data_IF_426380931929
#
_entry.id   IF_426380931929
#
_cell.length_a   1.000
_cell.length_b   1.000
_cell.length_c   1.000
_cell.angle_alpha   90.00
_cell.angle_beta   90.00
_cell.angle_gamma   90.00
#
_symmetry.space_group_name_H-M   'P 1'
#
loop_
_entity.id
_entity.type
_entity.pdbx_description
1 polymer ?
#
# COMPACT_ATOMS: atom_id res chain seq x y z
N UNK A 1 2.52 18.63 -49.11
CA UNK A 1 3.88 19.93 -49.75
C UNK A 1 3.25 21.10 -48.99
N UNK A 2 4.11 21.44 -47.76
CA UNK A 2 4.43 22.57 -47.58
C UNK A 2 5.30 22.73 -46.35
N UNK A 3 6.20 23.49 -46.93
CA UNK A 3 7.43 24.15 -46.42
C UNK A 3 7.54 24.87 -45.01
N UNK A 4 8.09 24.22 -43.77
CA UNK A 4 8.36 25.20 -42.81
C UNK A 4 9.18 26.74 -42.98
N UNK A 5 9.26 27.89 -42.15
CA UNK A 5 9.64 29.20 -42.35
C UNK A 5 10.92 29.16 -41.95
N UNK A 6 12.10 29.58 -42.28
CA UNK A 6 13.53 30.13 -41.95
C UNK A 6 13.40 31.01 -41.30
N UNK A 7 13.93 31.16 -39.87
CA UNK A 7 14.46 32.51 -39.54
C UNK A 7 15.95 32.97 -39.76
N UNK A 8 16.37 33.85 -40.53
CA UNK A 8 17.25 34.71 -40.47
C UNK A 8 17.62 35.91 -39.26
N UNK A 9 18.71 35.45 -38.96
CA UNK A 9 19.31 36.75 -38.05
C UNK A 9 19.78 38.25 -39.12
N UNK A 10 19.75 38.81 -38.67
CA UNK A 10 20.57 40.48 -38.84
C UNK A 10 20.50 41.27 -37.15
N UNK A 11 22.11 41.04 -37.17
CA UNK A 11 22.52 42.20 -36.12
C UNK A 11 22.23 43.81 -36.15
N UNK A 12 22.30 44.42 -35.54
CA UNK A 12 22.63 45.77 -35.46
C UNK A 12 22.81 46.10 -33.88
N UNK A 13 24.10 46.68 -34.21
CA UNK A 13 25.04 47.53 -33.09
C UNK A 13 24.17 48.63 -32.72
N UNK A 14 24.26 49.18 -31.26
CA UNK A 14 24.11 50.79 -31.26
C UNK A 14 24.64 50.28 -29.70
N UNK A 15 25.64 51.12 -29.24
CA UNK A 15 26.26 51.30 -27.47
C UNK A 15 25.20 52.43 -26.97
N UNK A 16 25.14 51.88 -25.89
CA UNK A 16 24.79 53.60 -25.23
C UNK A 16 25.15 52.89 -23.27
N UNK A 17 26.31 53.36 -23.00
CA UNK A 17 26.66 53.20 -21.50
C UNK A 17 25.69 53.24 -20.31
N UNK A 18 25.71 52.15 -19.47
CA UNK A 18 24.44 52.74 -18.13
C UNK A 18 25.43 52.16 -17.16
N UNK A 19 25.88 53.34 -16.16
CA UNK A 19 26.38 52.80 -15.00
C UNK A 19 26.20 51.68 -13.98
N UNK A 20 27.09 50.69 -13.63
CA UNK A 20 27.33 49.63 -12.60
C UNK A 20 26.97 50.19 -10.85
N UNK A 21 25.43 50.16 -10.83
CA UNK A 21 25.45 50.60 -9.21
C UNK A 21 26.13 49.18 -8.61
N UNK A 22 26.67 48.98 -7.60
CA UNK A 22 26.94 48.06 -6.78
C UNK A 22 25.86 47.28 -5.87
N UNK A 23 25.82 46.32 -6.31
CA UNK A 23 25.20 45.62 -4.87
C UNK A 23 25.50 45.26 -4.26
N UNK A 24 25.28 45.36 -2.83
CA UNK A 24 26.02 44.92 -1.44
C UNK A 24 26.19 43.35 -1.46
N UNK A 25 27.41 42.91 -0.86
CA UNK A 25 27.23 41.07 -1.05
C UNK A 25 27.13 41.10 0.38
N UNK A 26 25.94 39.61 -0.25
CA UNK A 26 25.33 38.75 0.77
C UNK A 26 26.07 38.27 1.79
N UNK A 27 26.43 38.05 3.14
CA UNK A 27 27.24 37.28 3.67
C UNK A 27 27.01 35.92 3.86
N UNK A 28 27.15 34.87 2.64
CA UNK A 28 26.37 33.81 2.92
C UNK A 28 27.32 32.77 4.09
N UNK A 29 26.56 32.85 4.80
CA UNK A 29 26.81 32.06 6.65
C UNK A 29 26.12 30.57 6.25
N UNK A 30 27.41 30.07 5.51
CA UNK A 30 27.03 28.28 5.40
C UNK A 30 27.47 27.29 6.92
N UNK A 31 25.94 27.50 7.01
CA UNK A 31 25.46 26.28 7.67
C UNK A 31 25.55 25.16 7.00
N UNK A 32 26.46 23.79 7.24
CA UNK A 32 26.47 23.25 6.54
C UNK A 32 25.57 22.42 7.05
N UNK A 33 24.67 21.79 7.11
CA UNK A 33 23.77 20.71 7.31
C UNK A 33 24.44 19.08 6.80
N UNK A 34 24.89 18.70 7.44
CA UNK A 34 25.26 17.34 7.05
C UNK A 34 24.14 16.55 6.90
N UNK A 35 24.02 16.65 5.26
CA UNK A 35 22.82 15.36 4.67
C UNK A 35 24.18 14.68 4.33
N UNK A 36 24.25 13.56 4.70
CA UNK A 36 25.26 12.17 4.92
C UNK A 36 25.00 11.36 5.62
N UNK A 37 23.40 11.03 6.20
CA UNK A 37 22.77 9.50 7.09
C UNK A 37 22.49 9.53 5.54
N UNK A 38 22.67 8.65 4.67
CA UNK A 38 22.33 7.46 3.79
C UNK A 38 22.76 6.23 4.67
N UNK A 39 21.43 5.89 5.40
CA UNK A 39 21.75 4.27 6.42
C UNK A 39 21.30 3.72 4.29
N UNK A 40 21.90 2.26 4.04
CA UNK A 40 21.99 1.42 3.29
C UNK A 40 19.84 1.71 2.90
N UNK A 41 19.59 1.33 1.28
CA UNK A 41 18.05 0.81 1.26
C UNK A 41 17.48 -0.28 2.09
N UNK A 42 16.97 -0.26 2.85
CA UNK A 42 16.86 -1.51 4.01
C UNK A 42 15.94 -3.09 2.77
N UNK A 43 16.59 -3.44 2.30
CA UNK A 43 16.60 -4.38 0.75
C UNK A 43 15.99 -5.56 2.07
N UNK A 44 15.55 -5.80 3.09
CA UNK A 44 15.10 -6.77 4.04
C UNK A 44 14.14 -6.73 4.12
N UNK A 45 13.01 -7.99 3.13
CA UNK A 45 12.05 -8.15 2.80
C UNK A 45 11.12 -7.96 4.01
N UNK A 46 9.73 -7.88 4.05
CA UNK A 46 9.32 -7.61 5.48
C UNK A 46 9.56 -9.22 6.12
N UNK A 47 10.45 -8.98 6.82
CA UNK A 47 11.29 -10.54 7.90
C UNK A 47 9.96 -10.00 9.05
N UNK A 48 9.38 -11.00 9.08
CA UNK A 48 8.65 -10.98 10.57
C UNK A 48 9.43 -11.83 11.65
N UNK A 49 10.68 -11.40 12.23
CA UNK A 49 11.42 -12.48 13.08
C UNK A 49 9.82 -12.90 14.21
N UNK A 50 9.88 -14.19 13.93
CA UNK A 50 8.87 -14.90 15.26
C UNK A 50 10.31 -14.66 16.50
N UNK A 51 9.62 -13.92 17.45
CA UNK A 51 10.35 -13.79 18.91
C UNK A 51 10.41 -15.19 19.57
N UNK A 52 11.21 -15.76 19.95
CA UNK A 52 11.27 -17.20 20.24
C UNK A 52 10.85 -17.34 21.43
N UNK A 53 9.97 -16.67 22.12
CA UNK A 53 9.38 -16.94 23.29
C UNK A 53 7.41 -16.39 22.54
N UNK A 54 7.47 -15.98 21.75
CA UNK A 54 5.94 -15.99 21.40
C UNK A 54 5.08 -17.28 21.15
N UNK A 55 4.37 -17.75 21.92
CA UNK A 55 3.27 -18.35 22.15
C UNK A 55 2.73 -18.50 20.70
N UNK A 56 2.00 -19.98 20.36
CA UNK A 56 0.70 -19.82 19.47
C UNK A 56 -0.40 -18.98 19.68
N UNK A 57 -0.46 -18.68 21.03
CA UNK A 57 -1.98 -18.12 21.19
C UNK A 57 -1.34 -16.97 21.18
N UNK A 58 -0.27 -15.89 21.12
CA UNK A 58 -0.02 -14.70 21.52
C UNK A 58 0.22 -13.87 19.94
N UNK A 59 0.41 -14.86 18.95
CA UNK A 59 0.11 -14.44 17.46
C UNK A 59 -0.72 -13.93 17.05
N UNK A 60 -1.05 -12.76 15.94
CA UNK A 60 -1.89 -12.17 15.45
C UNK A 60 -3.00 -12.61 14.54
N UNK A 61 -3.94 -12.68 14.82
CA UNK A 61 -4.66 -13.61 13.60
C UNK A 61 -5.09 -12.76 12.22
N UNK A 62 -5.13 -13.18 11.33
CA UNK A 62 -5.31 -13.04 10.59
C UNK A 62 -6.27 -13.64 9.66
N UNK A 63 -7.58 -12.68 9.68
CA UNK A 63 -8.26 -13.44 8.44
C UNK A 63 -8.22 -13.13 7.15
N UNK A 64 -7.56 -14.63 6.32
CA UNK A 64 -7.58 -14.50 4.57
C UNK A 64 -8.60 -14.60 3.58
N UNK A 65 -9.29 -13.92 3.00
CA UNK A 65 -10.25 -13.76 2.48
C UNK A 65 -9.42 -14.56 0.95
N UNK A 66 -10.13 -15.77 0.01
CA UNK A 66 -9.66 -15.99 -0.60
C UNK A 66 -10.12 -15.27 -2.10
N UNK A 67 -9.49 -15.19 -3.38
CA UNK A 67 -10.23 -14.15 -4.30
C UNK A 67 -10.86 -15.06 -5.54
N UNK A 68 -10.61 -14.39 -6.36
CA UNK A 68 -11.59 -14.72 -7.60
C UNK A 68 -11.07 -16.22 -8.10
N UNK A 69 -11.93 -17.14 -8.07
CA UNK A 69 -11.95 -18.40 -8.40
C UNK A 69 -11.18 -18.52 -9.52
N UNK A 70 -11.92 -17.60 -10.93
CA UNK A 70 -11.10 -18.25 -12.05
C UNK A 70 -9.60 -17.43 -12.19
N UNK A 71 -9.07 -16.54 -11.43
CA UNK A 71 -7.73 -16.20 -11.54
C UNK A 71 -7.02 -17.43 -10.59
N UNK A 72 -5.47 -16.18 -10.29
CA UNK A 72 -4.87 -16.62 -9.74
C UNK A 72 -4.45 -17.18 -8.05
N UNK A 73 -5.99 -16.66 -7.59
CA UNK A 73 -6.44 -16.80 -6.22
C UNK A 73 -6.14 -17.56 -5.30
N UNK A 74 -7.05 -19.10 -5.74
CA UNK A 74 -6.59 -20.24 -5.11
C UNK A 74 -4.96 -20.48 -5.40
N UNK A 75 -4.54 -20.74 -6.65
CA UNK A 75 -2.94 -21.29 -6.29
C UNK A 75 -2.09 -20.23 -5.42
N UNK A 76 -2.43 -19.00 -5.26
CA UNK A 76 -1.58 -17.72 -4.26
C UNK A 76 -1.79 -18.41 -2.91
N UNK A 77 -3.77 -18.36 -2.51
CA UNK A 77 -3.54 -18.71 -1.34
C UNK A 77 -3.04 -20.08 -0.75
N UNK A 78 -3.09 -21.15 -1.78
CA UNK A 78 -2.30 -22.41 -1.47
C UNK A 78 -0.70 -22.34 -1.34
N UNK A 79 -0.18 -21.77 -2.13
CA UNK A 79 1.32 -21.16 -1.56
C UNK A 79 1.72 -20.37 -0.61
N UNK A 80 0.63 -19.89 -0.21
CA UNK A 80 0.74 -18.64 1.44
C UNK A 80 0.44 -19.86 2.32
N UNK A 81 -0.75 -21.02 2.23
CA UNK A 81 -0.91 -21.81 3.34
C UNK A 81 0.42 -22.98 3.44
N UNK A 82 1.28 -23.37 2.67
CA UNK A 82 2.79 -24.13 2.50
C UNK A 82 3.58 -23.30 2.78
N UNK A 83 3.59 -21.89 2.67
CA UNK A 83 5.13 -21.14 3.09
C UNK A 83 5.08 -20.90 4.71
N UNK A 84 5.84 -21.52 5.33
CA UNK A 84 6.40 -22.29 6.70
C UNK A 84 6.67 -20.17 7.37
N UNK A 85 6.95 -19.72 6.96
CA UNK A 85 7.23 -18.47 7.44
C UNK A 85 5.51 -17.68 7.62
N UNK A 86 5.12 -17.58 6.65
CA UNK A 86 3.67 -17.45 6.58
C UNK A 86 2.73 -17.84 7.81
N UNK A 87 2.87 -19.47 8.09
CA UNK A 87 2.34 -20.28 9.17
C UNK A 87 2.89 -19.65 10.44
N UNK A 88 4.15 -19.94 10.46
CA UNK A 88 4.61 -19.83 11.68
C UNK A 88 4.26 -17.90 12.51
N UNK A 89 4.69 -17.11 11.62
CA UNK A 89 4.23 -15.70 11.63
C UNK A 89 2.38 -15.51 12.25
N UNK A 90 1.50 -16.00 12.03
CA UNK A 90 0.29 -15.88 12.87
C UNK A 90 -0.73 -16.74 12.84
N UNK A 91 -1.98 -16.55 13.21
CA UNK A 91 -3.35 -17.44 13.20
C UNK A 91 -3.98 -17.42 12.02
N UNK A 92 -4.12 -18.37 11.42
CA UNK A 92 -4.43 -17.92 9.67
C UNK A 92 -5.99 -18.90 9.84
N UNK A 93 -6.68 -17.58 9.19
CA UNK A 93 -8.22 -18.17 9.33
C UNK A 93 -8.74 -18.06 8.10
N UNK A 94 -8.72 -18.68 6.94
CA UNK A 94 -9.06 -18.32 5.48
C UNK A 94 -10.55 -18.57 5.65
N UNK A 95 -11.02 -17.96 4.43
CA UNK A 95 -12.58 -17.56 4.44
C UNK A 95 -12.72 -18.49 2.61
N UNK A 96 -13.00 -19.56 2.27
CA UNK A 96 -12.95 -19.72 1.11
C UNK A 96 -14.20 -21.60 0.78
N UNK A 97 -13.81 -22.29 -0.19
CA UNK A 97 -14.41 -23.29 -0.65
C UNK A 97 -13.38 -24.28 -0.74
N UNK A 98 -13.76 -25.37 0.07
CA UNK A 98 -11.89 -26.46 0.41
C UNK A 98 -12.23 -27.36 -1.74
N UNK A 99 -13.41 -27.13 -2.03
CA UNK A 99 -13.23 -27.90 -3.35
C UNK A 99 -12.10 -26.96 -4.09
N UNK A 100 -12.41 -25.62 -4.06
CA UNK A 100 -11.68 -24.61 -4.85
C UNK A 100 -10.23 -24.36 -4.43
N UNK A 101 -10.04 -24.25 -3.23
CA UNK A 101 -8.58 -24.77 -2.54
C UNK A 101 -7.77 -25.34 -3.22
N UNK A 102 -8.52 -26.61 -2.82
CA UNK A 102 -7.98 -28.12 -3.22
C UNK A 102 -7.33 -27.95 -4.60
N UNK A 103 -8.50 -27.66 -5.53
CA UNK A 103 -7.31 -27.45 -7.10
C UNK A 103 -6.38 -25.92 -6.96
N UNK A 104 -6.53 -25.36 -6.38
CA UNK A 104 -5.40 -24.39 -6.56
C UNK A 104 -4.22 -24.77 -5.72
N UNK A 105 -4.51 -25.60 -4.89
CA UNK A 105 -2.94 -26.57 -4.33
C UNK A 105 -2.54 -27.72 -4.97
N UNK A 106 -3.38 -28.20 -5.90
CA UNK A 106 -2.91 -29.31 -7.06
C UNK A 106 -2.17 -28.24 -7.94
N UNK A 107 -2.51 -27.24 -8.81
CA UNK A 107 -2.03 -26.23 -9.49
C UNK A 107 -0.62 -25.91 -8.86
N UNK A 108 -0.65 -25.22 -7.98
CA UNK A 108 1.05 -24.95 -7.06
C UNK A 108 1.62 -25.93 -6.60
N UNK A 109 1.03 -27.46 -6.89
CA UNK A 109 2.16 -28.24 -6.44
C UNK A 109 2.63 -28.72 -5.28
N UNK A 110 1.66 -28.41 -4.27
CA UNK A 110 1.45 -28.05 -2.48
C UNK A 110 0.87 -28.92 -1.65
N UNK A 111 1.13 -29.36 -1.01
CA UNK A 111 0.45 -30.43 0.22
C UNK A 111 -0.16 -29.11 1.27
N UNK A 112 -1.15 -29.13 1.33
CA UNK A 112 -1.70 -28.34 2.63
C UNK A 112 -2.08 -29.30 4.20
N UNK A 113 -1.44 -28.87 4.94
CA UNK A 113 -1.44 -29.27 6.36
C UNK A 113 -2.50 -28.26 7.17
N UNK A 114 -3.78 -28.35 6.92
CA UNK A 114 -4.54 -27.34 7.31
C UNK A 114 -5.82 -27.82 8.02
N UNK A 115 -6.58 -27.18 9.42
CA UNK A 115 -7.83 -27.72 9.66
C UNK A 115 -8.79 -27.11 8.77
N UNK A 116 -9.80 -27.98 8.41
CA UNK A 116 -11.11 -27.64 7.97
C UNK A 116 -12.45 -27.36 8.56
N UNK A 117 -13.25 -26.47 8.85
CA UNK A 117 -14.36 -26.22 9.92
C UNK A 117 -15.73 -25.58 9.19
N UNK A 118 -16.72 -26.05 9.33
CA UNK A 118 -17.97 -25.31 8.94
C UNK A 118 -18.37 -24.21 9.08
N UNK A 119 -18.90 -23.11 8.51
CA UNK A 119 -19.05 -21.37 8.36
C UNK A 119 -19.62 -20.76 9.72
N UNK A 120 -20.60 -22.25 10.65
CA UNK A 120 -20.65 -21.85 11.77
C UNK A 120 -20.17 -22.38 13.56
N UNK A 121 -18.91 -23.22 12.88
CA UNK A 121 -18.20 -24.00 14.20
C UNK A 121 -17.72 -22.66 14.58
N UNK A 122 -17.65 -22.72 15.84
CA UNK A 122 -16.55 -21.88 16.62
C UNK A 122 -15.58 -22.05 16.56
N UNK A 123 -14.19 -20.73 16.42
CA UNK A 123 -12.80 -20.92 15.81
C UNK A 123 -11.96 -21.74 17.38
N UNK A 124 -11.48 -22.21 16.92
CA UNK A 124 -10.30 -22.64 18.28
C UNK A 124 -9.05 -21.90 17.74
N UNK A 125 -8.72 -21.53 19.20
CA UNK A 125 -7.20 -21.33 19.16
C UNK A 125 -6.09 -22.05 18.73
N UNK A 126 -5.66 -22.51 17.49
CA UNK A 126 -5.44 -23.97 17.04
C UNK A 126 -3.65 -23.03 16.30
N UNK A 127 -2.56 -24.11 16.05
CA UNK A 127 -1.73 -23.54 15.74
C UNK A 127 -1.32 -23.57 14.08
N UNK A 128 -2.46 -24.62 13.60
CA UNK A 128 -2.78 -24.88 12.02
C UNK A 128 -3.57 -23.63 11.33
N UNK A 129 -3.08 -23.38 10.03
CA UNK A 129 -4.23 -22.66 9.62
C UNK A 129 -5.53 -23.47 9.66
N UNK A 130 -6.61 -22.46 9.28
CA UNK A 130 -8.16 -23.33 9.37
C UNK A 130 -8.81 -22.52 8.34
N UNK A 131 -9.24 -23.51 7.36
CA UNK A 131 -10.13 -23.03 6.31
C UNK A 131 -11.66 -23.29 6.64
N UNK A 132 -12.38 -22.18 7.10
CA UNK A 132 -13.74 -21.89 7.10
C UNK A 132 -14.53 -22.25 5.65
N UNK A 133 -14.75 -23.61 5.32
CA UNK A 133 -15.46 -23.98 4.66
C UNK A 133 -16.86 -23.42 3.99
N UNK A 134 -17.12 -22.77 3.27
CA UNK A 134 -18.55 -22.12 3.16
C UNK A 134 -19.39 -23.18 1.96
N UNK A 135 -18.51 -24.08 1.25
CA UNK A 135 -19.30 -25.02 -0.02
C UNK A 135 -20.12 -24.03 -0.83
N UNK A 136 -19.54 -23.06 -1.02
CA UNK A 136 -20.54 -22.16 -1.57
C UNK A 136 -20.04 -21.67 -3.51
N UNK A 137 -19.15 -22.55 -3.74
CA UNK A 137 -18.84 -22.96 -5.51
C UNK A 137 -18.35 -23.93 -5.35
N UNK A 138 -19.11 -24.78 -6.49
CA UNK A 138 -18.75 -26.21 -7.31
C UNK A 138 -17.63 -25.79 -8.28
N UNK A 139 -16.31 -26.30 -8.32
CA UNK A 139 -15.45 -26.31 -9.18
C UNK A 139 -15.92 -25.93 -10.74
N UNK A 140 -17.33 -27.24 -11.06
CA UNK A 140 -17.70 -27.29 -12.39
C UNK A 140 -18.24 -25.90 -12.66
N UNK A 141 -18.56 -25.01 -11.52
CA UNK A 141 -18.71 -24.19 -12.29
C UNK A 141 -17.62 -22.60 -12.49
N UNK A 142 -16.79 -22.90 -12.05
CA UNK A 142 -15.34 -21.69 -12.39
C UNK A 142 -15.16 -22.20 -14.18
N UNK A 143 -15.34 -20.75 -14.29
CA UNK A 143 -14.55 -20.84 -15.50
C UNK A 143 -13.40 -20.25 -15.76
N UNK A 144 -11.88 -20.81 -15.97
CA UNK A 144 -11.02 -20.37 -15.91
C UNK A 144 -10.91 -18.73 -16.93
N UNK A 145 -10.06 -18.05 -16.30
CA UNK A 145 -9.83 -16.69 -17.21
C UNK A 145 -11.17 -16.12 -17.39
N UNK A 146 -12.01 -16.48 -16.90
CA UNK A 146 -13.37 -15.61 -17.04
C UNK A 146 -14.03 -14.49 -16.20
N UNK A 147 -14.60 -13.67 -15.71
CA UNK A 147 -15.19 -12.81 -14.98
C UNK A 147 -16.83 -13.61 -14.98
N UNK A 148 -17.38 -14.06 -14.05
CA UNK A 148 -18.53 -14.47 -13.64
C UNK A 148 -18.73 -13.81 -12.16
N UNK A 149 -20.27 -13.79 -12.67
CA UNK A 149 -21.36 -13.63 -11.31
C UNK A 149 -21.03 -14.22 -10.22
N UNK A 150 -21.04 -16.01 -9.95
CA UNK A 150 -20.28 -17.11 -9.59
C UNK A 150 -19.27 -16.75 -8.81
N UNK A 151 -18.40 -16.02 -9.81
CA UNK A 151 -16.97 -15.87 -9.32
C UNK A 151 -17.16 -14.44 -8.21
N UNK A 152 -17.61 -13.72 -8.61
CA UNK A 152 -18.43 -12.20 -8.05
C UNK A 152 -18.76 -13.16 -6.92
N UNK A 153 -19.74 -13.70 -6.54
CA UNK A 153 -20.22 -14.07 -5.20
C UNK A 153 -19.21 -14.80 -4.51
N UNK A 154 -18.66 -15.42 -4.96
CA UNK A 154 -17.80 -16.00 -3.80
C UNK A 154 -16.19 -15.53 -3.49
N UNK A 155 -16.27 -14.14 -4.29
CA UNK A 155 -15.23 -13.33 -3.49
C UNK A 155 -15.71 -12.34 -2.86
N UNK A 156 -16.70 -11.79 -2.96
CA UNK A 156 -17.74 -11.13 -2.05
C UNK A 156 -18.26 -11.84 -0.47
N UNK A 157 -18.75 -13.13 -0.54
CA UNK A 157 -19.08 -13.42 0.67
C UNK A 157 -17.67 -13.61 1.84
N UNK A 158 -16.53 -14.57 1.25
CA UNK A 158 -15.12 -14.81 1.34
C UNK A 158 -14.53 -13.10 2.28
N UNK A 159 -14.63 -12.40 1.21
CA UNK A 159 -14.24 -11.21 1.50
C UNK A 159 -14.91 -10.30 2.66
N UNK A 160 -16.32 -10.23 2.83
CA UNK A 160 -17.46 -10.30 4.07
C UNK A 160 -16.84 -11.10 5.17
N UNK A 161 -17.02 -12.25 5.55
CA UNK A 161 -16.84 -13.02 6.66
C UNK A 161 -15.21 -12.47 6.86
N UNK A 162 -14.24 -12.69 5.89
CA UNK A 162 -12.95 -12.08 6.59
C UNK A 162 -13.47 -10.41 7.53
N UNK A 163 -13.59 -9.47 6.56
CA UNK A 163 -14.48 -8.24 7.47
C UNK A 163 -15.16 -8.10 8.59
N UNK A 164 -16.05 -9.66 8.43
CA UNK A 164 -16.91 -9.51 9.69
C UNK A 164 -15.87 -9.77 10.86
N UNK A 165 -15.23 -10.66 10.79
CA UNK A 165 -14.78 -11.17 11.45
C UNK A 165 -13.82 -10.46 12.27
N UNK A 166 -13.12 -9.49 11.55
CA UNK A 166 -12.24 -8.18 12.11
C UNK A 166 -12.41 -7.56 12.84
N UNK A 167 -13.79 -7.00 12.43
CA UNK A 167 -14.83 -6.23 12.56
C UNK A 167 -15.14 -6.84 14.06
N UNK A 168 -15.65 -7.90 14.41
CA UNK A 168 -15.42 -8.52 15.70
C UNK A 168 -14.28 -8.36 17.09
N UNK A 169 -13.34 -8.04 15.99
CA UNK A 169 -12.40 -7.81 17.33
C UNK A 169 -11.76 -9.63 17.32
N UNK A 170 -12.29 -10.62 16.43
CA UNK A 170 -11.74 -12.30 16.51
C UNK A 170 -10.42 -12.29 15.46
N UNK A 171 -9.97 -11.28 14.51
CA UNK A 171 -8.87 -11.04 13.41
C UNK A 171 -8.46 -9.58 13.62
N UNK A 172 -7.55 -9.79 14.23
CA UNK A 172 -6.34 -8.45 14.00
C UNK A 172 -6.33 -7.52 12.95
N UNK A 173 -6.43 -8.01 11.46
CA UNK A 173 -5.78 -7.97 10.50
C UNK A 173 -6.44 -9.08 9.53
N UNK A 174 -7.24 -8.33 8.13
CA UNK A 174 -7.50 -8.80 7.20
C UNK A 174 -6.12 -8.45 5.67
N UNK A 175 -6.35 -9.94 5.15
CA UNK A 175 -5.89 -10.46 3.49
C UNK A 175 -6.39 -10.97 3.01
N UNK A 176 -6.24 -10.41 1.93
CA UNK A 176 -7.15 -11.10 0.52
C UNK A 176 -6.01 -11.32 -0.77
N UNK A 177 -6.55 -12.27 -1.42
CA UNK A 177 -5.51 -12.39 -2.66
C UNK A 177 -6.51 -12.09 -4.13
N UNK A 178 -6.04 -12.41 -5.36
CA UNK A 178 -6.45 -10.84 -6.29
C UNK A 178 -8.11 -11.01 -6.57
N UNK A 179 -9.03 -9.77 -6.17
CA UNK A 179 -10.25 -9.99 -6.88
C UNK A 179 -10.37 -9.56 -8.78
N UNK A 180 -11.33 -10.05 -9.09
CA UNK A 180 -12.15 -9.33 -10.27
C UNK A 180 -13.14 -8.29 -10.53
N UNK A 181 -12.83 -7.57 -10.49
CA UNK A 181 -13.72 -6.28 -10.36
C UNK A 181 -14.78 -5.70 -11.15
N UNK A 182 -15.05 -7.21 -12.55
CA UNK A 182 -15.82 -7.05 -13.44
C UNK A 182 -16.77 -8.21 -12.68
N UNK A 183 -16.13 -9.45 -12.34
CA UNK A 183 -16.75 -10.56 -11.40
C UNK A 183 -17.65 -9.87 -10.34
N UNK A 184 -16.70 -8.84 -9.39
CA UNK A 184 -18.14 -8.43 -8.13
C UNK A 184 -18.94 -7.52 -8.72
N UNK A 185 -18.75 -6.68 -9.91
CA UNK A 185 -19.87 -6.02 -10.19
C UNK A 185 -20.94 -6.77 -10.56
N UNK A 186 -21.12 -7.55 -11.01
CA UNK A 186 -22.31 -8.57 -11.52
C UNK A 186 -23.07 -9.20 -10.01
N UNK A 187 -22.52 -8.81 -8.79
CA UNK A 187 -23.37 -8.87 -7.59
C UNK A 187 -23.69 -8.22 -6.96
N UNK A 188 -22.75 -6.79 -6.66
CA UNK A 188 -22.63 -5.74 -5.87
C UNK A 188 -22.32 -4.39 -7.02
N UNK A 189 -23.44 -3.93 -7.28
CA UNK A 189 -23.41 -3.24 -8.56
C UNK A 189 -22.57 -1.60 -8.44
N UNK A 190 -22.52 -1.38 -7.28
CA UNK A 190 -21.97 -0.71 -6.40
C UNK A 190 -20.19 -0.49 -6.30
N UNK A 191 -19.46 -1.51 -6.81
CA UNK A 191 -18.29 -2.03 -6.68
C UNK A 191 -17.95 -0.86 -7.63
N UNK A 192 -16.93 0.06 -6.97
CA UNK A 192 -16.29 1.00 -7.86
C UNK A 192 -15.06 0.46 -7.15
N UNK A 193 -14.28 0.49 -5.95
CA UNK A 193 -13.44 -0.17 -5.52
C UNK A 193 -13.34 -0.85 -4.26
N UNK A 194 -12.22 -1.40 -3.58
CA UNK A 194 -12.01 -2.14 -2.25
C UNK A 194 -12.55 -1.09 -1.19
N UNK A 195 -12.13 0.16 -0.97
CA UNK A 195 -12.13 0.80 -0.12
C UNK A 195 -13.79 1.26 0.16
N UNK A 196 -14.67 1.69 -1.18
CA UNK A 196 -16.22 1.54 -0.96
C UNK A 196 -16.66 0.38 -0.28
N UNK A 197 -16.58 -0.56 -0.93
CA UNK A 197 -16.93 -2.11 -0.52
C UNK A 197 -17.00 -2.28 1.27
N UNK A 198 -15.33 -2.16 1.36
CA UNK A 198 -15.26 -2.46 2.62
C UNK A 198 -15.79 -1.29 3.93
N UNK A 199 -15.90 0.37 3.45
CA UNK A 199 -16.73 0.73 3.84
C UNK A 199 -18.14 0.34 4.26
N UNK A 200 -19.19 0.16 3.22
CA UNK A 200 -20.26 -0.17 3.05
C UNK A 200 -20.55 -1.25 4.05
N UNK A 201 -19.50 -2.14 3.69
CA UNK A 201 -19.59 -3.81 4.63
C UNK A 201 -19.71 -3.12 6.27
N UNK A 202 -18.58 -2.81 6.54
CA UNK A 202 -18.46 -2.48 8.12
C UNK A 202 -19.27 -1.35 8.99
N UNK A 203 -19.68 0.14 7.91
CA UNK A 203 -20.82 1.05 7.99
C UNK A 203 -19.21 2.04 8.48
N UNK A 204 -18.33 2.35 7.86
CA UNK A 204 -16.95 3.50 8.32
C UNK A 204 -17.05 4.44 7.24
N UNK A 205 -16.87 5.20 8.01
CA UNK A 205 -17.78 6.91 7.47
C UNK A 205 -16.02 7.71 7.45
N UNK A 206 -15.36 6.77 8.05
CA UNK A 206 -13.67 7.76 8.23
C UNK A 206 -13.25 8.20 7.01
N UNK A 207 -11.78 8.42 6.85
CA UNK A 207 -10.90 8.76 5.32
C UNK A 207 -10.41 7.47 5.39
N UNK A 208 -10.45 6.76 4.47
CA UNK A 208 -9.33 5.41 4.08
C UNK A 208 -8.63 6.06 2.76
N UNK A 209 -7.70 5.22 2.32
CA UNK A 209 -6.91 5.45 1.50
C UNK A 209 -6.02 4.36 0.88
N UNK A 210 -5.80 4.13 -0.46
CA UNK A 210 -4.96 2.86 -0.62
C UNK A 210 -3.51 3.83 -0.52
N UNK A 211 -3.23 3.08 -0.06
CA UNK A 211 -1.01 2.77 -0.42
C UNK A 211 -0.52 2.13 -0.96
N UNK A 212 0.17 1.97 -2.16
CA UNK A 212 1.10 1.06 -2.67
C UNK A 212 2.37 1.39 -2.07
N UNK A 213 3.16 -0.32 -1.89
CA UNK A 213 4.19 -0.48 -0.81
C UNK A 213 5.07 -1.35 -1.64
N UNK A 214 5.97 -0.98 -1.52
CA UNK A 214 7.23 -1.61 -2.06
C UNK A 214 8.11 -2.26 -1.05
N UNK A 215 9.07 -2.73 -0.90
CA UNK A 215 9.76 -2.98 0.18
C UNK A 215 10.71 -1.74 1.05
N UNK A 216 10.46 -0.83 2.29
CA UNK A 216 10.51 0.01 2.09
C UNK A 216 10.25 1.57 1.94
N UNK A 217 9.25 1.55 0.88
CA UNK A 217 9.12 2.04 0.01
C UNK A 217 7.39 2.42 -0.02
N UNK A 218 6.75 3.78 0.50
CA UNK A 218 5.35 3.65 0.10
C UNK A 218 5.24 4.78 -1.06
N UNK A 219 3.80 4.67 -0.92
CA UNK A 219 3.00 6.05 -2.50
C UNK A 219 1.97 6.16 -1.70
N UNK A 220 2.27 7.52 -0.99
CA UNK A 220 0.76 7.62 -0.75
C UNK A 220 0.37 8.78 -2.54
N UNK A 221 -1.35 9.25 -2.47
CA UNK A 221 -1.47 9.99 -3.30
C UNK A 221 -2.63 10.95 -2.93
N UNK A 222 -2.62 11.99 -3.16
CA UNK A 222 -3.78 13.81 -2.84
C UNK A 222 -4.91 12.66 -3.43
N UNK A 223 -4.76 13.07 -4.98
CA UNK A 223 -6.02 12.85 -5.87
C UNK A 223 -5.68 10.88 -6.54
N UNK A 224 -6.62 10.32 -6.56
CA UNK A 224 -6.76 9.27 -7.55
C UNK A 224 -7.80 9.58 -8.61
N UNK A 225 -8.31 8.47 -9.00
CA UNK A 225 -9.67 8.09 -10.18
C UNK A 225 -10.09 9.50 -10.70
N UNK A 226 -9.56 10.45 -11.11
CA UNK A 226 -10.02 11.77 -11.39
C UNK A 226 -9.29 11.89 -12.86
N UNK A 227 -9.84 12.90 -13.44
CA UNK A 227 -9.00 13.41 -14.67
C UNK A 227 -7.92 14.46 -14.33
N UNK A 228 -7.09 14.15 -15.06
CA UNK A 228 -5.79 14.58 -14.67
C UNK A 228 -5.81 16.38 -14.95
N UNK A 229 -6.66 16.45 -15.88
CA UNK A 229 -7.19 18.47 -15.81
C UNK A 229 -7.78 18.77 -14.72
N UNK A 230 -8.07 18.33 -14.06
CA UNK A 230 -8.99 18.53 -12.69
C UNK A 230 -7.75 18.62 -11.32
N UNK A 231 -6.90 17.89 -11.60
CA UNK A 231 -5.99 17.86 -10.78
C UNK A 231 -5.77 19.14 -9.94
N UNK A 232 -4.86 20.04 -10.37
CA UNK A 232 -4.67 21.50 -10.38
C UNK A 232 -5.82 21.98 -9.26
N UNK A 233 -6.30 21.78 -9.89
CA UNK A 233 -8.00 22.70 -9.48
C UNK A 233 -8.54 22.07 -7.76
N UNK A 234 -8.43 20.81 -7.90
CA UNK A 234 -8.68 19.59 -6.76
C UNK A 234 -7.97 19.82 -5.52
N UNK A 235 -6.74 19.93 -5.62
CA UNK A 235 -5.59 20.02 -4.85
C UNK A 235 -5.29 21.10 -3.76
N UNK A 236 -5.90 20.84 -2.69
CA UNK A 236 -5.62 22.12 -1.60
C UNK A 236 -4.59 21.53 -0.36
N UNK A 237 -4.66 22.73 0.59
CA UNK A 237 -3.53 22.80 1.50
C UNK A 237 -4.11 22.09 2.47
N UNK A 238 -5.40 21.50 2.73
CA UNK A 238 -6.00 20.99 3.39
C UNK A 238 -6.13 19.61 2.97
N UNK A 239 -6.39 18.97 2.01
CA UNK A 239 -6.29 17.66 1.58
C UNK A 239 -5.01 16.87 1.90
N UNK A 240 -3.64 18.08 1.48
CA UNK A 240 -2.59 17.74 1.59
C UNK A 240 -2.24 16.82 2.83
N UNK A 241 -2.66 17.77 3.92
CA UNK A 241 -2.23 17.76 4.95
C UNK A 241 -2.78 16.60 5.76
N UNK A 242 -4.56 16.28 5.43
CA UNK A 242 -4.88 15.15 5.29
C UNK A 242 -4.45 13.73 5.11
N UNK A 243 -3.75 13.98 3.88
CA UNK A 243 -3.39 13.05 3.37
C UNK A 243 -1.81 12.52 4.04
N UNK A 244 -1.03 13.57 4.71
CA UNK A 244 -0.39 13.04 5.44
C UNK A 244 -0.50 12.99 6.60
N UNK A 245 -1.07 13.29 6.86
CA UNK A 245 -1.42 12.67 8.65
C UNK A 245 -2.04 11.28 8.54
N UNK A 246 -2.80 10.83 7.40
CA UNK A 246 -2.86 9.62 7.50
C UNK A 246 -1.95 8.61 6.82
N UNK A 247 -1.18 9.11 5.98
CA UNK A 247 0.33 8.46 5.52
C UNK A 247 1.31 8.05 7.00
N UNK A 248 1.38 9.09 7.73
CA UNK A 248 2.52 9.06 9.03
C UNK A 248 1.83 8.07 10.15
N UNK A 249 0.52 8.11 10.78
CA UNK A 249 -0.47 7.23 11.29
C UNK A 249 -0.59 5.67 10.84
N UNK A 250 -0.54 5.59 9.63
CA UNK A 250 -0.04 4.19 8.84
C UNK A 250 1.39 3.73 8.39
N UNK A 251 2.18 4.78 8.47
CA UNK A 251 3.76 4.31 8.48
C UNK A 251 3.86 4.03 9.73
N UNK A 252 3.30 4.60 10.84
CA UNK A 252 3.82 4.47 12.34
C UNK A 252 3.17 2.66 12.34
N UNK A 253 1.77 2.62 12.53
CA UNK A 253 1.74 1.60 12.24
C UNK A 253 2.18 0.34 11.42
N UNK A 254 2.84 0.62 10.80
CA UNK A 254 3.62 -0.40 10.43
C UNK A 254 5.21 -0.33 10.77
N UNK A 255 5.45 0.42 11.81
CA UNK A 255 6.81 -0.22 12.72
C UNK A 255 7.75 1.54 12.38
N UNK A 256 7.20 2.37 11.54
CA UNK A 256 8.34 3.29 11.46
C UNK A 256 8.30 4.58 12.64
N UNK A 257 9.25 4.14 13.71
CA UNK A 257 8.77 5.14 14.84
C UNK A 257 8.97 6.77 14.29
N UNK A 258 9.93 7.23 13.28
CA UNK A 258 9.96 8.36 12.71
C UNK A 258 9.89 8.20 11.19
N UNK A 259 8.83 8.25 10.74
CA UNK A 259 8.70 8.09 8.86
C UNK A 259 9.12 9.33 8.65
N UNK A 260 10.10 9.49 6.89
CA UNK A 260 10.25 10.37 6.89
C UNK A 260 9.79 10.29 5.41
N UNK A 261 8.55 11.41 5.27
CA UNK A 261 8.06 11.92 3.61
C UNK A 261 8.12 12.79 3.00
N UNK A 262 8.80 12.42 2.28
CA UNK A 262 8.60 13.45 1.15
C UNK A 262 7.39 13.47 0.06
N UNK A 263 7.28 15.17 -0.19
CA UNK A 263 5.82 15.56 -0.61
C UNK A 263 6.67 15.90 -2.32
N UNK A 264 5.96 15.39 -3.26
CA UNK A 264 6.52 15.92 -4.83
C UNK A 264 5.71 17.23 -5.26
N UNK A 265 6.43 17.55 -6.07
CA UNK A 265 5.53 19.21 -6.70
C UNK A 265 4.49 18.47 -7.75
N UNK A 266 3.71 19.49 -8.02
CA UNK A 266 2.74 19.03 -9.13
C UNK A 266 3.34 19.17 -10.70
N UNK A 267 4.34 20.64 -10.55
CA UNK A 267 4.71 20.60 -11.88
C UNK A 267 6.22 20.64 -12.31
N UNK A 268 6.34 20.30 -13.65
CA UNK A 268 8.21 20.14 -14.17
C UNK A 268 8.20 21.56 -13.07
N UNK A 269 10.11 20.68 -12.43
CA UNK A 269 10.82 21.12 -11.62
C UNK A 269 10.26 21.59 -10.11
N UNK A 270 9.41 21.27 -9.71
CA UNK A 270 8.54 21.81 -8.48
C UNK A 270 8.41 23.04 -9.00
N UNK A 271 8.04 23.50 -9.60
CA UNK A 271 7.53 24.73 -10.23
C UNK A 271 8.42 25.79 -10.87
N UNK A 272 9.55 25.50 -10.63
CA UNK A 272 10.51 26.52 -10.98
C UNK A 272 10.40 27.79 -10.43
N UNK A 273 10.20 27.81 -9.36
CA UNK A 273 9.82 29.29 -8.52
C UNK A 273 9.13 29.85 -9.09
N UNK A 274 7.48 29.34 -9.57
CA UNK A 274 6.66 29.37 -10.38
C UNK A 274 6.49 30.06 -11.51
N UNK A 275 7.50 29.74 -12.15
CA UNK A 275 7.92 29.62 -14.13
C UNK A 275 6.73 28.76 -14.92
N UNK A 276 6.80 27.30 -13.91
CA UNK A 276 6.07 26.18 -14.64
C UNK A 276 5.23 25.83 -13.64
N UNK A 277 4.36 26.74 -12.89
CA UNK A 277 3.12 26.72 -11.73
C UNK A 277 3.17 27.35 -10.83
N UNK A 278 1.82 27.46 -9.88
CA UNK A 278 2.25 28.10 -8.45
C UNK A 278 1.97 27.02 -7.92
N UNK A 279 1.27 26.34 -7.56
CA UNK A 279 0.68 25.59 -7.13
C UNK A 279 1.46 24.77 -6.03
N UNK A 280 2.77 24.63 -5.80
CA UNK A 280 3.96 24.27 -5.22
C UNK A 280 4.24 25.28 -3.94
N UNK A 281 3.96 26.95 -4.62
CA UNK A 281 4.16 28.19 -3.57
C UNK A 281 2.91 28.36 -2.40
N UNK A 282 1.79 28.10 -3.75
CA UNK A 282 0.84 28.67 -3.39
C UNK A 282 -0.19 27.42 -2.27
N UNK A 283 -0.16 26.19 -2.82
CA UNK A 283 -0.86 24.89 -2.08
C UNK A 283 0.20 24.22 -1.46
N UNK A 284 1.22 23.30 -2.21
CA UNK A 284 2.13 22.19 -1.50
C UNK A 284 2.78 22.36 -0.35
N UNK A 285 3.62 23.75 -0.85
CA UNK A 285 4.83 24.10 0.35
C UNK A 285 3.93 24.64 1.80
N UNK A 286 2.72 25.24 1.58
CA UNK A 286 2.57 25.69 2.96
C UNK A 286 1.97 24.22 3.73
N UNK A 287 1.25 23.59 2.76
CA UNK A 287 0.91 22.38 3.36
C UNK A 287 2.34 21.53 4.45
N UNK A 288 3.09 21.07 3.44
CA UNK A 288 4.33 20.67 3.73
C UNK A 288 4.82 22.11 5.28
N UNK A 289 4.61 23.28 5.37
CA UNK A 289 4.81 23.63 6.58
C UNK A 289 4.25 23.38 7.26
N UNK A 290 3.11 23.31 7.30
CA UNK A 290 1.90 23.11 7.89
C UNK A 290 1.52 21.79 8.81
N UNK A 291 2.71 20.80 7.82
CA UNK A 291 2.98 19.27 8.44
C UNK A 291 4.49 19.57 9.59
N UNK A 292 5.15 20.05 8.99
CA UNK A 292 6.29 20.21 9.83
C UNK A 292 5.71 20.68 11.43
N UNK A 293 5.35 22.06 11.23
CA UNK A 293 4.11 22.64 12.45
C UNK A 293 3.40 21.71 13.35
N UNK A 294 3.30 20.39 13.12
CA UNK A 294 2.02 19.42 13.05
C UNK A 294 3.05 18.13 13.93
N UNK A 295 4.67 18.34 13.90
CA UNK A 295 5.40 17.55 14.06
C UNK A 295 5.41 16.10 13.22
N UNK A 296 5.14 16.19 12.10
CA UNK A 296 5.64 15.28 10.87
C UNK A 296 7.11 15.57 10.30
N UNK A 297 7.68 14.36 10.46
CA UNK A 297 8.99 14.44 9.76
C UNK A 297 9.12 14.73 8.07
N UNK A 298 8.07 15.38 7.43
CA UNK A 298 7.78 16.38 6.25
C UNK A 298 9.32 16.82 5.44
N UNK A 299 8.85 16.92 4.25
CA UNK A 299 9.66 18.00 3.53
C UNK A 299 9.46 18.04 1.80
N UNK A 300 10.11 18.86 1.16
CA UNK A 300 9.25 19.24 -0.13
C UNK A 300 8.79 20.71 -0.41
N UNK A 301 8.19 21.05 -1.29
CA UNK A 301 7.81 19.90 -2.67
C UNK A 301 9.46 19.92 -3.27
N UNK A 302 9.57 18.40 -3.57
CA UNK A 302 10.40 17.83 -4.84
C UNK A 302 9.90 17.60 -6.05
N UNK A 303 11.20 17.75 -6.49
CA UNK A 303 10.42 17.70 -8.48
C UNK A 303 10.74 16.00 -8.33
N UNK A 304 9.24 15.52 -8.88
CA UNK A 304 8.46 14.08 -9.16
C UNK A 304 9.65 13.25 -10.11
N UNK A 305 10.34 14.09 -10.57
CA UNK A 305 11.12 12.59 -11.82
C UNK A 305 12.00 12.68 -10.87
N UNK A 306 12.22 13.28 -9.92
CA UNK A 306 13.73 13.26 -9.08
C UNK A 306 13.80 11.93 -7.63
N UNK A 307 12.41 12.32 -6.99
CA UNK A 307 12.31 12.17 -5.50
C UNK A 307 12.36 10.81 -5.24
N UNK A 308 11.59 10.23 -6.56
CA UNK A 308 11.89 8.37 -6.51
C UNK A 308 12.77 7.56 -6.51
N UNK A 309 14.05 8.35 -7.63
CA UNK A 309 15.44 7.70 -6.98
C UNK A 309 15.85 8.26 -5.69
N UNK A 310 15.70 9.38 -4.85
CA UNK A 310 16.04 9.44 -3.65
C UNK A 310 15.85 8.40 -2.62
N UNK A 311 14.31 8.36 -2.87
CA UNK A 311 13.25 7.50 -1.90
C UNK A 311 14.11 6.21 -2.16
N UNK A 312 14.23 5.70 -3.26
CA UNK A 312 15.21 4.23 -3.62
C UNK A 312 16.19 3.85 -3.14
N UNK A 313 16.97 5.35 -2.72
CA UNK A 313 17.98 5.06 -2.34
C UNK A 313 18.28 5.37 -0.49
N UNK A 314 17.11 5.30 -0.16
CA UNK A 314 16.87 5.39 1.52
C UNK A 314 16.51 6.75 2.26
N UNK A 315 16.40 7.93 1.05
CA UNK A 315 16.41 8.98 2.30
C UNK A 315 14.73 9.52 2.55
N UNK A 316 14.01 8.60 2.35
CA UNK A 316 12.70 8.82 2.34
C UNK A 316 11.88 7.44 2.49
N UNK A 317 11.12 7.15 3.53
CA UNK A 317 10.26 6.09 3.41
C UNK A 317 9.03 6.18 2.84
N UNK A 318 8.44 7.38 2.90
CA UNK A 318 7.09 7.55 1.70
C UNK A 318 7.64 8.96 0.57
N UNK A 319 6.81 8.28 -0.27
CA UNK A 319 6.34 9.80 -1.30
C UNK A 319 4.88 9.75 -1.23
N UNK A 320 4.38 11.48 -0.67
CA UNK A 320 3.16 11.71 -1.03
C UNK A 320 3.06 12.30 -2.69
N UNK A 321 2.38 11.36 -3.53
CA UNK A 321 1.90 12.36 -4.89
C UNK A 321 0.95 13.07 -5.36
N UNK A 322 0.95 13.79 -6.14
CA UNK A 322 -0.40 14.59 -6.30
C UNK A 322 -1.20 14.02 -6.94
N UNK A 323 -0.93 13.19 -7.70
CA UNK A 323 -1.93 12.99 -8.85
C UNK A 323 -1.27 10.64 -9.06
N UNK A 324 -2.13 9.96 -9.08
CA UNK A 324 -2.41 8.90 -9.68
C UNK A 324 -1.30 7.97 -10.03
N UNK A 325 -0.80 9.10 -11.36
CA UNK A 325 0.15 7.98 -12.58
C UNK A 325 1.46 8.57 -11.99
N UNK A 326 1.42 9.86 -11.29
CA UNK A 326 2.55 10.08 -10.60
C UNK A 326 3.94 9.46 -9.75
N UNK A 327 3.14 8.53 -9.13
CA UNK A 327 3.58 7.49 -7.91
C UNK A 327 3.76 6.05 -8.73
N UNK A 328 2.40 5.47 -9.45
CA UNK A 328 2.14 4.25 -10.32
C UNK A 328 3.04 3.91 -10.95
N UNK A 329 3.60 5.12 -11.76
CA UNK A 329 4.66 4.70 -13.01
C UNK A 329 5.92 3.87 -11.90
N UNK A 330 6.32 5.19 -11.44
CA UNK A 330 7.52 4.94 -10.39
C UNK A 330 7.58 3.72 -9.85
N UNK A 331 6.47 3.53 -9.01
CA UNK A 331 6.06 2.37 -7.70
C UNK A 331 5.95 0.82 -8.90
N UNK A 332 5.94 1.17 -10.59
CA UNK A 332 5.54 -0.44 -11.09
C UNK A 332 6.97 -0.42 -11.80
N UNK A 333 7.70 0.38 -11.83
CA UNK A 333 8.98 0.64 -12.54
C UNK A 333 10.50 -0.09 -11.73
N UNK A 334 9.58 0.18 -10.27
CA UNK A 334 10.88 -0.22 -9.18
C UNK A 334 10.22 -1.82 -8.77
N UNK A 335 9.39 -2.26 -8.71
CA UNK A 335 9.08 -3.51 -8.42
C UNK A 335 7.85 -3.89 -8.75
N UNK A 336 6.99 -3.84 -9.56
CA UNK A 336 5.51 -4.66 -9.80
C UNK A 336 5.14 -5.86 -9.22
N UNK A 337 6.11 -7.18 -9.32
CA UNK A 337 5.90 -8.04 -8.77
C UNK A 337 6.58 -8.06 -7.47
N UNK A 338 6.28 -7.44 -6.89
CA UNK A 338 6.41 -6.97 -4.97
C UNK A 338 5.36 -5.92 -4.48
N UNK A 339 4.89 -5.55 -5.36
CA UNK A 339 3.88 -4.59 -4.74
C UNK A 339 2.97 -4.97 -3.70
N UNK A 340 2.72 -4.55 -2.89
CA UNK A 340 1.72 -4.53 -1.84
C UNK A 340 0.63 -3.48 -1.80
N UNK A 341 -0.48 -3.44 -1.63
CA UNK A 341 -1.82 -2.72 -1.33
C UNK A 341 -2.35 -2.59 -0.15
N UNK A 342 -2.37 -1.53 0.63
CA UNK A 342 -2.77 -1.23 1.93
C UNK A 342 -3.80 -0.47 1.68
N UNK A 343 -5.31 -0.73 2.57
CA UNK A 343 -6.19 -0.47 2.57
C UNK A 343 -6.41 0.92 3.86
N UNK A 344 -5.78 1.86 3.70
CA UNK A 344 -4.84 2.28 5.55
C UNK A 344 -6.11 3.29 5.75
N UNK A 345 -6.37 3.44 6.62
CA UNK A 345 -7.15 4.38 7.21
C UNK A 345 -8.68 3.95 8.36
N UNK A 346 -8.74 2.35 7.85
CA UNK A 346 -9.69 1.43 8.73
C UNK A 346 -9.30 1.14 9.87
N UNK A 347 -10.37 0.76 10.91
CA UNK A 347 -10.34 0.55 12.31
C UNK A 347 -9.20 -0.82 12.11
N UNK A 348 -8.80 -1.38 11.18
CA UNK A 348 -7.93 -2.71 11.24
C UNK A 348 -6.96 -2.64 9.78
N UNK A 349 -5.69 -3.43 9.66
CA UNK A 349 -5.27 -3.52 8.43
C UNK A 349 -5.69 -4.41 7.52
N UNK A 350 -5.80 -3.85 6.26
CA UNK A 350 -6.51 -4.21 5.25
C UNK A 350 -5.14 -4.53 4.10
N UNK A 351 -4.82 -5.74 4.16
CA UNK A 351 -3.70 -5.49 2.89
C UNK A 351 -3.70 -6.87 1.26
N UNK A 352 -3.55 -6.12 0.44
CA UNK A 352 -3.60 -7.08 -0.57
C UNK A 352 -2.13 -7.12 -1.58
N UNK A 353 -2.13 -7.95 -2.64
CA UNK A 353 -0.72 -7.99 -3.52
C UNK A 353 -1.71 -6.73 -4.71
N UNK A 354 -0.42 -5.78 -5.13
CA UNK A 354 -0.74 -5.01 -5.83
C UNK A 354 -1.09 -5.41 -7.53
N UNK A 355 -1.12 -6.51 -7.61
CA UNK A 355 -1.32 -7.15 -9.09
C UNK A 355 -2.75 -7.62 -9.37
N UNK A 356 -3.43 -7.56 -10.19
CA UNK A 356 -5.04 -8.58 -10.95
C UNK A 356 -4.83 -10.19 -10.38
N UNK A 357 -5.90 -10.62 -10.95
CA UNK A 357 -6.24 -12.10 -11.41
C UNK A 357 -5.40 -12.90 -11.89
N UNK A 358 -4.57 -12.32 -12.95
CA UNK A 358 -3.38 -12.82 -13.99
C UNK A 358 -4.15 -14.00 -14.83
N UNK A 359 -5.67 -13.84 -15.69
CA UNK A 359 -6.24 -14.64 -16.02
C UNK A 359 -5.19 -15.74 -17.44
N UNK A 360 -4.20 -14.84 -17.56
CA UNK A 360 -3.39 -15.19 -18.99
C UNK A 360 -2.44 -16.49 -18.40
N UNK A 361 -2.51 -16.90 -16.82
CA UNK A 361 -1.49 -17.76 -16.79
C UNK A 361 -2.68 -18.31 -15.44
N UNK A 362 -4.03 -18.58 -15.40
CA UNK A 362 -4.26 -19.50 -14.57
C UNK A 362 -4.02 -20.70 -14.99
N UNK A 363 -3.76 -21.97 -13.70
CA UNK A 363 -3.95 -22.60 -13.71
C UNK A 363 -2.61 -23.49 -14.50
N UNK A 364 -1.55 -22.67 -14.65
CA UNK A 364 0.23 -23.25 -15.36
C UNK A 364 0.71 -23.05 -13.71
N UNK A 365 0.20 -22.95 -12.31
CA UNK A 365 1.13 -23.34 -11.31
C UNK A 365 2.66 -22.31 -11.72
N UNK A 366 2.46 -20.96 -12.13
CA UNK A 366 3.86 -20.16 -12.38
C UNK A 366 3.37 -18.80 -11.66
N UNK A 367 2.57 -18.99 -11.02
CA UNK A 367 1.95 -17.77 -10.24
C UNK A 367 2.80 -17.63 -9.32
N UNK A 368 3.24 -16.12 -9.14
CA UNK A 368 4.53 -15.61 -8.23
C UNK A 368 3.72 -15.30 -6.93
N UNK A 369 3.89 -16.04 -5.57
CA UNK A 369 3.53 -15.38 -4.72
C UNK A 369 3.97 -14.31 -3.82
N UNK A 370 5.34 -14.09 -4.16
CA UNK A 370 6.27 -12.75 -2.89
C UNK A 370 5.01 -11.97 -3.20
N UNK A 371 4.27 -10.96 -4.00
CA UNK A 371 3.38 -9.97 -3.87
C UNK A 371 2.24 -10.21 -2.53
N UNK A 372 1.65 -11.29 -2.59
CA UNK A 372 0.66 -11.88 -2.03
C UNK A 372 1.39 -11.80 -0.12
N UNK A 373 2.73 -12.91 -0.19
CA UNK A 373 3.65 -13.24 1.05
C UNK A 373 4.08 -11.94 1.55
N UNK A 374 4.16 -10.83 0.96
CA UNK A 374 4.31 -9.38 0.95
C UNK A 374 3.23 -8.71 2.03
N UNK A 375 2.00 -8.97 1.40
CA UNK A 375 1.12 -8.19 2.02
C UNK A 375 0.56 -8.70 2.82
N UNK A 376 0.30 -10.72 3.47
CA UNK A 376 0.71 -11.08 4.28
C UNK A 376 1.45 -10.38 5.42
N UNK A 377 2.80 -9.94 5.52
CA UNK A 377 3.51 -9.83 6.53
C UNK A 377 3.44 -8.20 6.61
N UNK A 378 2.97 -7.70 5.97
CA UNK A 378 2.69 -6.29 6.24
C UNK A 378 1.41 -6.43 7.21
N UNK A 379 0.42 -7.71 6.89
CA UNK A 379 -0.56 -7.31 7.46
C UNK A 379 -0.33 -7.82 8.70
N UNK A 380 0.15 -8.88 9.16
CA UNK A 380 0.66 -9.21 10.64
C UNK A 380 2.12 -8.34 11.24
N UNK A 381 2.50 -7.55 10.68
CA UNK A 381 3.66 -6.33 11.45
C UNK A 381 2.71 -5.52 11.97
N UNK A 382 1.90 -4.83 10.78
CA UNK A 382 0.66 -3.52 11.30
C UNK A 382 -0.24 -4.74 12.69
N UNK A 383 -0.95 -5.84 12.40
CA UNK A 383 -1.07 -6.11 13.71
C UNK A 383 -0.63 -6.44 14.87
N UNK A 384 0.70 -6.88 15.02
CA UNK A 384 1.66 -6.77 16.05
C UNK A 384 1.32 -5.55 16.97
N UNK A 385 1.56 -4.13 15.73
CA UNK A 385 2.25 -3.18 16.43
C UNK A 385 0.58 -2.30 17.22
N UNK A 386 -0.53 -2.80 16.45
CA UNK A 386 -1.75 -2.33 16.99
C UNK A 386 -1.80 -2.96 18.00
N UNK A 387 -1.48 -4.46 18.26
CA UNK A 387 -1.74 -5.32 19.40
C UNK A 387 -1.15 -4.50 20.81
N UNK A 388 0.21 -4.52 20.17
CA UNK A 388 1.26 -3.61 21.30
C UNK A 388 0.99 -2.34 21.71
N UNK A 389 0.01 -1.99 21.14
CA UNK A 389 -0.01 -0.17 21.28
C UNK A 389 -1.62 -0.08 22.51
N UNK A 390 -2.41 -1.50 21.86
CA UNK A 390 -3.75 -1.69 23.16
C UNK A 390 -3.30 -1.90 24.10
N UNK A 391 -2.25 -3.00 24.41
CA UNK A 391 -1.92 -3.67 25.56
C UNK A 391 -0.45 -2.83 26.00
N UNK A 392 0.10 -1.84 26.39
CA UNK A 392 0.87 -1.51 26.63
C UNK A 392 1.58 -2.37 28.20
N UNK A 393 2.74 -3.19 27.73
CA UNK A 393 3.49 -3.63 29.17
C UNK A 393 3.90 -2.70 29.75
N UNK A 394 3.48 -2.16 30.73
CA UNK A 394 4.80 -1.66 31.32
C UNK A 394 6.41 -2.23 31.53
N UNK A 395 6.98 -0.67 31.44
CA UNK A 395 8.35 -1.47 31.42
C UNK A 395 9.20 -2.06 32.24
N UNK A 396 9.38 -2.97 31.96
CA UNK A 396 10.11 -3.83 32.92
C UNK A 396 11.03 -2.77 33.79
N UNK A 397 10.90 -2.87 35.13
CA UNK A 397 11.82 -1.44 36.14
C UNK A 397 13.26 -1.77 35.75
N UNK A 398 14.36 -1.19 35.09
CA UNK A 398 15.79 -2.02 35.31
C UNK A 398 15.92 -2.33 36.73
N UNK A 399 16.74 -3.04 37.13
CA UNK A 399 17.36 -3.11 38.51
C UNK A 399 18.23 -2.30 38.63
N UNK A 400 17.88 -1.60 39.86
CA UNK A 400 18.87 -0.27 40.24
C UNK A 400 20.25 -0.92 40.65
N UNK A 401 21.47 -0.75 39.46
CA UNK A 401 22.81 -0.92 39.88
C UNK A 401 23.02 -0.02 40.89
N UNK A 402 23.38 -1.23 42.47
CA UNK A 402 24.05 -1.16 43.51
C UNK A 402 25.66 -0.40 44.07
#
# INVERSE_FOLDING_TARGET
MLRPPIYGATAATDGAGLETAAIPAFRKTRRRANCHDTRPVNTEEFKVTPSPAESAADRPTIALAMGDPAGVSPELTARLLADEEIRQSARIVVFGDRRILDGGAKVAGVALDIDVVGPTTPLQPVARPVLVDLGHLAPSEVQLGVATPEGGAFAIENFRRALAMAQAGEADAVCFTPFNKQAMRYVYAKYDDEIRFVSDVIGFHGTAREFNILEGLWNARVTSHIPLADVAKTITTEQILAELTLADQCLRTAGFAHPRIAVAGLNPHAGDGGNCGREEIEVIAPAVKAGVARGFNVSGPYPADTVFVRAQKGAFDAVLTMYHDQGQIAMKLIGFERGVTLLGGFPFPICTPAHGTAYDIVGRGIANVGASRQAFLLAVRMARQQRAARNPVDPIPTPATV
#
